data_IF_748563212749
#
_entry.id   IF_748563212749
#
_cell.length_a   1.000
_cell.length_b   1.000
_cell.length_c   1.000
_cell.angle_alpha   90.00
_cell.angle_beta   90.00
_cell.angle_gamma   90.00
#
_symmetry.space_group_name_H-M   'P 1'
#
loop_
_entity.id
_entity.type
_entity.pdbx_description
1 polymer ?
#
# COMPACT_ATOMS: atom_id res chain seq x y z
N UNK A 1 9.12 -17.21 32.77
CA UNK A 1 9.09 -17.16 31.70
C UNK A 1 7.45 -15.92 31.13
N UNK A 2 7.69 -14.73 30.47
CA UNK A 2 6.61 -14.09 30.19
C UNK A 2 6.07 -14.88 28.76
N UNK A 3 4.75 -15.45 28.95
CA UNK A 3 4.59 -15.89 27.63
C UNK A 3 3.80 -14.75 27.06
N UNK A 4 5.02 -14.64 25.42
CA UNK A 4 4.10 -13.65 24.32
C UNK A 4 3.03 -14.35 23.85
N UNK A 5 1.91 -13.31 24.11
CA UNK A 5 0.47 -13.60 23.33
C UNK A 5 0.73 -13.39 22.34
N UNK A 6 0.60 -13.98 21.27
CA UNK A 6 0.11 -13.23 20.09
C UNK A 6 -0.82 -12.52 20.14
N UNK A 7 -1.11 -11.45 19.13
CA UNK A 7 -2.18 -10.59 18.71
C UNK A 7 -3.13 -11.15 17.88
N UNK A 8 -2.13 -12.29 17.22
CA UNK A 8 -2.92 -12.68 15.79
C UNK A 8 -3.68 -14.04 16.31
N UNK A 9 -4.81 -14.31 15.90
CA UNK A 9 -5.89 -15.39 15.54
C UNK A 9 -5.42 -16.52 14.39
N UNK A 10 -5.62 -17.65 14.74
CA UNK A 10 -5.33 -18.91 14.37
C UNK A 10 -6.62 -19.59 14.13
N UNK A 11 -6.86 -19.21 12.57
CA UNK A 11 -7.87 -20.58 12.00
C UNK A 11 -7.93 -21.71 12.17
N UNK A 12 -7.96 -22.60 13.12
CA UNK A 12 -7.81 -23.84 12.88
C UNK A 12 -9.12 -24.99 12.29
N UNK A 13 -8.88 -25.28 11.30
CA UNK A 13 -9.96 -25.96 10.23
C UNK A 13 -9.47 -27.36 9.77
N UNK A 14 -10.20 -28.59 10.22
CA UNK A 14 -9.90 -29.34 10.07
C UNK A 14 -11.37 -30.59 10.20
N UNK A 15 -11.81 -31.45 9.19
CA UNK A 15 -13.15 -32.19 9.89
C UNK A 15 -13.41 -33.17 10.60
N UNK A 16 -12.07 -33.37 11.26
CA UNK A 16 -11.89 -34.21 12.33
C UNK A 16 -11.97 -33.35 13.64
N UNK A 17 -13.06 -33.32 14.81
CA UNK A 17 -12.90 -32.88 15.90
C UNK A 17 -11.73 -32.75 16.88
N UNK A 18 -11.40 -34.00 17.26
CA UNK A 18 -10.34 -34.15 18.17
C UNK A 18 -8.82 -33.70 17.65
N UNK A 19 -8.63 -33.47 16.09
CA UNK A 19 -7.21 -32.64 15.52
C UNK A 19 -7.37 -31.28 15.58
N UNK A 20 -8.75 -30.92 15.79
CA UNK A 20 -9.13 -29.46 16.04
C UNK A 20 -8.93 -29.18 17.24
N UNK A 21 -9.65 -29.84 18.53
CA UNK A 21 -9.13 -30.11 19.83
C UNK A 21 -7.69 -30.02 20.03
N UNK A 22 -7.40 -30.80 19.49
CA UNK A 22 -5.63 -30.73 20.23
C UNK A 22 -4.65 -29.73 19.44
N UNK A 23 -5.05 -29.47 18.35
CA UNK A 23 -3.90 -28.41 17.71
C UNK A 23 -4.43 -26.89 17.86
N UNK A 24 -5.91 -26.72 18.77
CA UNK A 24 -6.33 -25.61 19.36
C UNK A 24 -5.61 -25.44 20.48
N UNK A 25 -5.97 -26.68 21.65
CA UNK A 25 -4.97 -26.87 22.78
C UNK A 25 -3.45 -26.54 23.19
N UNK A 26 -3.01 -27.44 22.27
CA UNK A 26 -1.59 -26.98 21.84
C UNK A 26 -0.76 -25.51 21.34
N UNK A 27 -1.62 -25.20 20.22
CA UNK A 27 -1.61 -23.43 20.22
C UNK A 27 -1.53 -22.58 21.25
N UNK A 28 -3.18 -22.48 22.05
CA UNK A 28 -3.43 -21.91 23.03
C UNK A 28 -2.39 -21.88 24.74
N UNK A 29 -1.61 -23.04 24.52
CA UNK A 29 -0.52 -23.38 25.82
C UNK A 29 0.83 -22.57 24.92
N UNK A 30 1.07 -22.69 23.77
CA UNK A 30 1.86 -22.07 22.93
C UNK A 30 1.87 -20.44 23.29
N UNK A 31 0.69 -19.52 23.37
CA UNK A 31 0.57 -18.25 23.51
C UNK A 31 -0.66 -17.77 22.28
N UNK A 32 -1.14 -18.27 21.22
CA UNK A 32 -1.80 -17.96 20.16
C UNK A 32 -3.14 -17.99 20.54
N UNK A 33 -4.25 -17.15 19.96
CA UNK A 33 -5.55 -17.56 20.23
C UNK A 33 -6.11 -18.61 18.78
N UNK A 34 -7.09 -19.06 18.84
CA UNK A 34 -7.66 -20.20 18.42
C UNK A 34 -8.85 -19.99 17.57
N UNK A 35 -9.13 -20.10 16.59
CA UNK A 35 -10.64 -20.11 16.63
C UNK A 35 -10.91 -22.01 15.56
N UNK A 36 -11.59 -22.74 16.20
CA UNK A 36 -11.74 -24.11 16.35
C UNK A 36 -12.93 -23.77 14.90
N UNK A 37 -12.78 -24.75 14.04
CA UNK A 37 -13.62 -24.95 12.66
C UNK A 37 -13.77 -26.23 12.14
N UNK A 38 -14.61 -26.96 12.38
CA UNK A 38 -14.86 -28.64 11.95
C UNK A 38 -15.24 -28.75 10.22
N UNK A 39 -15.51 -27.32 9.58
CA UNK A 39 -15.84 -27.38 8.19
C UNK A 39 -15.24 -26.05 7.41
N UNK A 40 -15.19 -26.07 5.90
CA UNK A 40 -14.63 -24.92 5.69
C UNK A 40 -15.86 -23.63 5.55
N UNK A 41 -16.96 -23.94 5.39
CA UNK A 41 -17.94 -23.03 5.78
C UNK A 41 -18.34 -22.34 6.87
N UNK A 42 -17.47 -23.05 7.86
CA UNK A 42 -17.57 -22.30 8.98
C UNK A 42 -16.44 -21.52 8.86
N UNK A 43 -14.84 -22.04 8.60
CA UNK A 43 -14.43 -21.02 8.55
C UNK A 43 -14.27 -19.79 7.58
N UNK A 44 -14.89 -19.98 6.43
CA UNK A 44 -15.22 -18.75 5.98
C UNK A 44 -16.11 -17.91 6.61
N UNK A 45 -16.98 -18.25 7.20
CA UNK A 45 -17.79 -17.43 8.48
C UNK A 45 -17.11 -16.52 9.53
N UNK A 46 -16.32 -17.66 10.39
CA UNK A 46 -15.35 -17.17 10.89
C UNK A 46 -14.12 -16.27 10.38
N UNK A 47 -13.56 -16.42 9.57
CA UNK A 47 -12.96 -15.31 9.04
C UNK A 47 -13.19 -14.28 9.22
N UNK A 48 -14.49 -13.83 8.38
CA UNK A 48 -15.17 -12.84 7.81
C UNK A 48 -15.76 -11.89 9.18
N UNK A 49 -16.14 -12.95 9.77
CA UNK A 49 -16.64 -11.61 11.29
C UNK A 49 -15.17 -11.74 11.42
N UNK A 50 -13.90 -12.10 11.87
CA UNK A 50 -13.22 -11.90 12.65
C UNK A 50 -11.91 -11.36 12.49
N UNK A 51 -11.45 -10.20 12.03
CA UNK A 51 -10.44 -9.61 11.52
C UNK A 51 -9.14 -9.90 11.75
N UNK A 52 -9.41 -10.31 13.22
CA UNK A 52 -7.86 -10.58 14.11
C UNK A 52 -7.36 -11.75 13.58
N UNK A 53 -8.05 -12.69 12.58
CA UNK A 53 -7.55 -14.08 12.03
C UNK A 53 -6.42 -13.62 11.03
N UNK A 54 -4.79 -13.82 11.46
CA UNK A 54 -4.38 -13.34 10.63
C UNK A 54 -3.56 -15.07 10.05
N UNK A 55 -3.69 -16.37 10.73
CA UNK A 55 -3.08 -17.31 10.48
C UNK A 55 -4.08 -18.33 10.22
N UNK A 56 -3.77 -19.27 9.15
CA UNK A 56 -4.94 -20.31 8.82
C UNK A 56 -4.17 -21.53 8.77
N UNK A 57 -4.79 -22.68 9.26
CA UNK A 57 -4.41 -23.99 9.73
C UNK A 57 -5.38 -24.55 8.87
N UNK A 58 -5.00 -25.43 7.73
CA UNK A 58 -6.12 -26.17 7.20
C UNK A 58 -5.63 -27.49 7.29
N UNK A 59 -6.57 -28.81 7.07
CA UNK A 59 -6.97 -29.76 6.32
C UNK A 59 -6.63 -29.81 5.13
N UNK A 60 -5.72 -30.64 4.03
CA UNK A 60 -6.12 -30.66 2.42
C UNK A 60 -7.12 -30.97 2.45
N UNK A 61 -7.70 -32.28 2.77
CA UNK A 61 -8.60 -33.43 2.45
C UNK A 61 -9.59 -33.33 3.23
N UNK A 62 -10.85 -32.18 2.96
CA UNK A 62 -12.03 -31.74 3.57
C UNK A 62 -13.11 -32.55 2.71
N UNK A 63 -14.49 -32.63 3.28
CA UNK A 63 -15.84 -32.73 2.39
C UNK A 63 -16.45 -31.60 1.91
N UNK A 64 -16.78 -31.79 0.68
CA UNK A 64 -17.25 -30.75 0.03
C UNK A 64 -16.39 -29.32 -0.96
N UNK A 65 -15.33 -28.87 0.59
CA UNK A 65 -14.88 -27.92 -0.32
C UNK A 65 -12.76 -28.13 0.26
N UNK A 66 -12.19 -28.49 -0.88
CA UNK A 66 -10.76 -28.78 0.07
C UNK A 66 -10.01 -27.44 0.43
N UNK A 67 -9.00 -27.63 1.19
CA UNK A 67 -8.26 -26.65 1.89
C UNK A 67 -7.86 -25.62 1.16
N UNK A 68 -7.54 -26.31 -0.31
CA UNK A 68 -6.59 -25.25 -1.34
C UNK A 68 -8.12 -24.40 -1.71
N UNK A 69 -8.96 -24.66 -2.15
CA UNK A 69 -10.33 -24.50 -2.21
C UNK A 69 -10.68 -23.35 -1.61
N UNK A 70 -10.84 -23.39 -0.13
CA UNK A 70 -10.69 -22.68 1.28
C UNK A 70 -9.86 -21.41 0.58
N UNK A 71 -8.65 -21.45 0.89
CA UNK A 71 -7.70 -20.71 0.55
C UNK A 71 -8.02 -19.84 -0.28
N UNK A 72 -8.33 -20.35 -1.31
CA UNK A 72 -8.44 -19.42 -2.53
C UNK A 72 -9.75 -18.70 -2.16
N UNK A 73 -10.47 -19.14 -1.64
CA UNK A 73 -11.95 -18.68 -0.99
C UNK A 73 -11.91 -17.31 -0.58
N UNK A 74 -11.01 -17.60 0.73
CA UNK A 74 -10.52 -17.04 1.72
C UNK A 74 -9.78 -16.15 1.23
N UNK A 75 -8.54 -15.90 0.13
CA UNK A 75 -7.89 -14.82 -0.37
C UNK A 75 -8.89 -13.42 -1.41
N UNK A 76 -9.88 -14.60 -1.55
CA UNK A 76 -11.10 -13.30 -2.71
C UNK A 76 -11.47 -12.66 -1.64
N UNK A 77 -12.14 -13.06 -0.45
CA UNK A 77 -12.58 -12.54 0.20
C UNK A 77 -11.60 -11.64 1.16
N UNK A 78 -10.97 -11.67 1.63
CA UNK A 78 -9.97 -10.64 2.12
C UNK A 78 -9.26 -9.58 0.81
N UNK A 79 -9.14 -9.77 -0.29
CA UNK A 79 -8.67 -8.92 -1.08
C UNK A 79 -7.50 -7.94 -1.21
N UNK A 80 -7.28 -6.88 -1.26
CA UNK A 80 -6.11 -6.18 -1.35
C UNK A 80 -5.48 -5.78 0.26
N UNK A 81 -6.72 -6.02 0.88
CA UNK A 81 -6.94 -4.88 2.23
C UNK A 81 -6.29 -5.65 3.73
N UNK A 82 -6.57 -6.76 3.57
CA UNK A 82 -6.66 -7.65 4.23
C UNK A 82 -5.13 -9.12 4.27
N UNK A 83 -4.11 -8.96 4.55
CA UNK A 83 -3.35 -10.21 4.90
C UNK A 83 -3.21 -10.91 5.61
N UNK A 84 -3.62 -12.09 5.56
CA UNK A 84 -3.32 -13.91 6.31
C UNK A 84 -2.44 -14.94 5.72
N UNK A 85 -1.77 -15.63 6.29
CA UNK A 85 -0.99 -16.75 5.62
C UNK A 85 -1.46 -17.86 6.27
N UNK A 86 -1.52 -19.20 5.11
CA UNK A 86 -1.96 -20.69 5.05
C UNK A 86 -1.47 -21.29 5.39
N UNK A 87 -0.94 -22.01 6.09
CA UNK A 87 -0.63 -23.66 6.21
C UNK A 87 -1.67 -24.57 6.08
N UNK A 88 -0.94 -25.49 5.16
CA UNK A 88 -1.34 -26.21 4.90
C UNK A 88 -1.22 -28.51 5.66
N UNK A 89 -2.15 -28.53 6.42
CA UNK A 89 -1.82 -29.62 7.32
C UNK A 89 -2.41 -30.97 6.01
N UNK A 90 -1.91 -32.43 5.87
CA UNK A 90 -2.11 -33.37 4.67
C UNK A 90 -1.53 -34.73 5.59
N UNK A 91 -2.54 -35.54 4.70
CA UNK A 91 -2.61 -37.18 5.46
C UNK A 91 -1.47 -37.78 4.28
N UNK A 92 -1.59 -37.29 2.95
CA UNK A 92 -0.70 -37.90 1.76
C UNK A 92 -0.04 -36.54 1.04
N UNK A 93 1.07 -36.10 0.91
CA UNK A 93 1.64 -35.62 -0.14
C UNK A 93 1.85 -36.38 -0.87
N UNK A 94 0.91 -35.79 -2.35
CA UNK A 94 1.14 -36.05 -3.44
C UNK A 94 1.58 -34.88 -4.22
N UNK A 95 2.07 -35.13 -4.85
CA UNK A 95 3.71 -34.09 -5.41
C UNK A 95 2.78 -33.06 -6.61
N UNK A 96 1.60 -33.69 -6.81
CA UNK A 96 0.62 -32.86 -7.79
C UNK A 96 -0.41 -31.65 -6.32
N UNK A 97 -0.14 -32.01 -5.46
CA UNK A 97 -1.50 -31.42 -4.52
C UNK A 97 -0.23 -30.21 -3.76
N UNK A 98 1.04 -30.97 -3.76
CA UNK A 98 1.76 -29.25 -3.26
C UNK A 98 2.24 -28.65 -4.28
N UNK A 99 2.29 -28.55 -5.47
CA UNK A 99 2.51 -28.06 -6.80
C UNK A 99 0.74 -26.93 -6.53
N UNK A 100 -0.16 -27.71 -6.64
CA UNK A 100 -1.20 -26.80 -6.33
C UNK A 100 -1.54 -25.95 -5.30
N UNK A 101 -1.21 -26.31 -3.89
CA UNK A 101 -0.85 -25.92 -2.88
C UNK A 101 0.05 -24.50 -3.07
N UNK A 102 1.80 -24.78 -3.22
CA UNK A 102 2.12 -23.35 -3.92
C UNK A 102 1.42 -22.09 -4.87
N UNK A 103 0.89 -22.93 -5.72
CA UNK A 103 0.28 -21.86 -6.81
C UNK A 103 -1.07 -21.15 -6.39
N UNK A 104 -1.44 -21.63 -5.15
CA UNK A 104 -3.05 -21.00 -4.47
C UNK A 104 -2.09 -20.71 -3.30
N UNK A 105 -0.78 -20.05 -3.26
CA UNK A 105 -0.34 -19.21 -2.47
C UNK A 105 -0.66 -19.91 -1.16
N UNK A 106 -0.16 -20.70 -0.73
CA UNK A 106 -0.07 -21.30 0.95
C UNK A 106 1.50 -21.30 0.92
N UNK A 107 1.23 -20.89 2.26
CA UNK A 107 2.77 -20.84 2.55
C UNK A 107 3.58 -21.19 2.96
N UNK A 108 2.92 -22.65 3.59
CA UNK A 108 3.98 -23.67 4.33
C UNK A 108 3.05 -25.01 4.14
N UNK A 109 3.34 -26.57 4.29
CA UNK A 109 3.12 -27.73 4.11
C UNK A 109 3.23 -28.68 5.36
N UNK A 110 2.35 -29.10 5.78
CA UNK A 110 2.87 -30.43 7.15
C UNK A 110 1.84 -31.75 6.64
N UNK A 111 3.22 -32.66 6.64
CA UNK A 111 2.69 -33.87 6.61
C UNK A 111 1.62 -34.62 8.08
N UNK A 112 0.79 -34.87 8.37
CA UNK A 112 -0.08 -35.63 9.11
C UNK A 112 0.88 -37.45 9.75
N UNK A 113 1.09 -37.78 10.54
CA UNK A 113 1.25 -36.67 11.86
C UNK A 113 2.08 -35.59 11.92
N UNK A 114 1.48 -35.00 12.66
CA UNK A 114 2.24 -33.24 12.93
C UNK A 114 3.21 -33.18 13.42
N UNK A 115 4.66 -33.02 13.37
CA UNK A 115 5.53 -32.51 14.46
C UNK A 115 4.78 -31.16 14.67
N UNK A 116 4.67 -31.16 16.00
CA UNK A 116 3.95 -29.96 17.08
C UNK A 116 5.20 -28.65 17.04
N UNK A 117 5.91 -29.23 17.30
CA UNK A 117 7.56 -27.93 17.57
C UNK A 117 7.62 -27.56 16.80
N UNK A 118 7.85 -28.66 15.32
CA UNK A 118 8.28 -28.15 13.88
C UNK A 118 6.91 -26.98 13.26
N UNK A 119 5.91 -27.20 13.36
CA UNK A 119 4.43 -26.77 13.09
C UNK A 119 4.39 -25.12 13.96
N UNK A 120 4.61 -25.44 15.14
CA UNK A 120 5.23 -24.16 16.15
C UNK A 120 6.24 -22.93 15.30
N UNK A 121 7.18 -23.54 15.08
CA UNK A 121 8.32 -23.24 14.23
C UNK A 121 7.98 -22.36 13.02
N UNK A 122 6.91 -22.88 12.08
CA UNK A 122 6.21 -22.29 11.23
C UNK A 122 5.57 -21.24 11.22
N UNK A 123 4.16 -21.61 12.38
CA UNK A 123 3.63 -20.55 12.64
C UNK A 123 4.46 -19.38 13.25
N UNK A 124 5.31 -19.19 13.55
CA UNK A 124 6.04 -18.17 14.13
C UNK A 124 6.54 -17.42 13.04
N UNK A 125 7.45 -18.17 11.69
CA UNK A 125 7.85 -17.86 11.14
C UNK A 125 6.52 -17.31 9.99
N UNK A 126 5.48 -17.84 9.81
CA UNK A 126 4.21 -17.63 8.87
C UNK A 126 3.85 -16.12 9.75
N UNK A 127 3.93 -16.30 10.95
CA UNK A 127 3.82 -14.62 11.83
C UNK A 127 4.55 -13.77 11.25
N UNK A 128 6.00 -13.80 11.77
CA UNK A 128 6.78 -12.91 11.03
C UNK A 128 6.53 -12.32 9.50
N UNK A 129 6.39 -12.71 8.56
CA UNK A 129 6.08 -12.54 7.48
C UNK A 129 4.56 -11.98 7.06
N UNK A 130 3.48 -12.28 8.29
CA UNK A 130 2.36 -11.57 7.95
C UNK A 130 2.73 -10.17 8.81
N UNK A 131 3.36 -10.38 9.91
CA UNK A 131 3.34 -8.66 10.61
C UNK A 131 4.50 -7.52 9.53
N UNK A 132 5.37 -8.44 8.57
CA UNK A 132 5.73 -7.23 7.40
C UNK A 132 5.09 -7.00 6.70
N UNK A 133 4.25 -7.67 5.88
CA UNK A 133 2.53 -7.66 5.25
C UNK A 133 2.03 -6.66 5.61
N UNK A 134 1.89 -6.51 6.41
CA UNK A 134 0.32 -5.79 7.29
C UNK A 134 1.12 -4.41 7.10
N UNK A 135 2.43 -4.53 7.72
CA UNK A 135 3.06 -3.04 8.15
C UNK A 135 3.02 -2.02 6.56
N UNK A 136 3.53 -2.98 5.28
CA UNK A 136 3.50 -2.78 4.41
C UNK A 136 2.14 -2.09 3.66
N UNK A 137 1.17 -2.98 3.91
CA UNK A 137 -0.24 -2.51 3.97
C UNK A 137 -0.33 -1.46 4.46
N UNK A 138 -0.75 -0.97 5.80
CA UNK A 138 -0.84 0.18 6.24
C UNK A 138 0.13 1.38 5.84
N UNK A 139 0.91 1.04 5.51
CA UNK A 139 2.17 2.24 5.18
C UNK A 139 1.82 2.45 3.39
N UNK A 140 0.89 1.98 2.57
CA UNK A 140 0.29 2.16 1.40
C UNK A 140 -0.80 3.14 1.80
N UNK A 141 -1.64 2.21 2.84
CA UNK A 141 -2.47 3.56 2.88
C UNK A 141 -2.88 4.57 3.23
N UNK A 142 -1.62 4.09 4.35
CA UNK A 142 -1.11 5.80 5.02
C UNK A 142 -0.62 6.79 3.70
N UNK A 143 0.19 6.20 2.70
CA UNK A 143 0.52 7.20 1.63
C UNK A 143 -0.84 7.81 0.90
N UNK A 144 -1.57 6.72 0.66
CA UNK A 144 -2.78 7.24 0.20
C UNK A 144 -3.53 8.04 0.50
N UNK A 145 -3.69 8.04 1.67
CA UNK A 145 -4.72 9.15 2.16
C UNK A 145 -3.79 10.85 2.63
N UNK A 146 -1.93 10.51 3.06
CA UNK A 146 -1.73 11.76 2.21
C UNK A 146 -1.64 12.30 1.09
N UNK A 147 -1.93 11.48 -0.38
CA UNK A 147 -2.12 12.10 -1.53
C UNK A 147 -3.68 12.75 -1.74
N UNK A 148 -4.83 12.02 -0.45
CA UNK A 148 -5.72 12.71 -1.35
C UNK A 148 -6.21 13.76 -0.56
N UNK A 149 -5.61 14.15 0.96
CA UNK A 149 -5.26 15.04 1.59
C UNK A 149 -4.36 16.34 1.28
N UNK A 150 -3.56 15.58 0.50
CA UNK A 150 -2.79 17.06 -1.00
C UNK A 150 -3.31 17.05 -1.99
N UNK A 151 -4.17 16.40 -2.11
CA UNK A 151 -5.62 16.71 -3.48
C UNK A 151 -6.57 17.91 -2.81
N UNK A 152 -6.85 17.45 -1.67
CA UNK A 152 -7.98 18.31 -1.52
C UNK A 152 -7.55 19.31 -0.86
N UNK A 153 -6.15 19.86 -0.68
CA UNK A 153 -5.51 20.92 -0.04
C UNK A 153 -6.03 22.08 -1.39
N UNK A 154 -4.91 21.29 -2.39
CA UNK A 154 -5.15 22.04 -3.78
C UNK A 154 -6.55 22.34 -4.23
N UNK A 155 -7.63 21.67 -3.75
CA UNK A 155 -8.88 22.27 -4.70
C UNK A 155 -9.73 22.96 -3.79
N UNK A 156 -8.88 23.46 -2.06
CA UNK A 156 -9.52 24.81 -1.55
C UNK A 156 -8.60 25.42 -1.72
N UNK A 157 -7.18 25.64 -2.36
CA UNK A 157 -6.15 26.53 -2.80
C UNK A 157 -7.30 27.24 -3.79
N UNK A 158 -7.56 26.35 -4.83
CA UNK A 158 -8.05 26.97 -6.10
C UNK A 158 -9.81 27.83 -5.67
N UNK A 159 -10.34 26.74 -4.74
CA UNK A 159 -11.80 27.58 -4.42
C UNK A 159 -11.59 29.20 -3.86
N UNK A 160 -10.38 29.17 -2.87
CA UNK A 160 -10.08 30.60 -2.43
C UNK A 160 -9.64 31.32 -3.30
N UNK A 161 -8.90 31.36 -4.42
CA UNK A 161 -8.55 32.00 -5.23
C UNK A 161 -10.26 32.49 -5.85
N UNK A 162 -10.81 31.28 -6.48
CA UNK A 162 -11.74 31.89 -7.37
C UNK A 162 -12.90 33.13 -6.11
N UNK A 163 -12.52 32.77 -4.94
CA UNK A 163 -13.60 33.56 -4.59
C UNK A 163 -12.70 35.35 -4.03
N UNK A 164 -11.26 35.13 -3.57
CA UNK A 164 -10.31 36.54 -3.91
C UNK A 164 -10.26 36.99 -5.24
N UNK A 165 -10.89 36.55 -6.87
CA UNK A 165 -11.26 37.13 -8.02
C UNK A 165 -12.84 37.42 -7.74
N UNK A 166 -12.85 37.89 -7.00
CA UNK A 166 -14.58 39.01 -7.26
C UNK A 166 -14.44 39.42 -8.54
N UNK A 167 -15.67 39.82 -8.87
CA UNK A 167 -16.00 40.24 -10.36
C UNK A 167 -15.39 40.92 -10.59
N UNK A 168 -14.12 41.11 -11.69
CA UNK A 168 -13.60 42.19 -12.35
C UNK A 168 -13.87 43.62 -12.76
N UNK A 169 -13.44 44.80 -12.06
CA UNK A 169 -13.58 46.26 -12.53
C UNK A 169 -12.59 45.90 -13.66
N UNK A 170 -13.20 46.41 -14.76
CA UNK A 170 -12.50 46.66 -15.83
C UNK A 170 -10.80 48.22 -16.20
N UNK A 171 -10.44 47.79 -16.75
CA UNK A 171 -9.22 49.06 -16.85
C UNK A 171 -8.02 49.39 -15.36
N UNK A 172 -7.15 49.02 -15.33
CA UNK A 172 -5.89 49.96 -16.54
C UNK A 172 -4.52 49.43 -16.38
N UNK A 173 -4.17 49.98 -17.86
CA UNK A 173 -3.03 49.49 -18.48
C UNK A 173 -1.57 50.05 -17.11
N UNK A 174 -0.59 49.60 -17.30
CA UNK A 174 0.66 50.11 -16.75
C UNK A 174 1.13 49.24 -15.53
N UNK A 175 1.97 48.34 -15.37
CA UNK A 175 3.35 47.93 -14.94
C UNK A 175 4.19 47.11 -15.31
N UNK A 176 4.57 46.93 -16.28
CA UNK A 176 5.50 45.83 -17.28
C UNK A 176 7.00 45.93 -16.21
N UNK A 177 7.26 45.01 -15.37
CA UNK A 177 8.49 45.39 -14.78
C UNK A 177 8.85 43.76 -14.17
N UNK A 178 9.71 43.24 -14.69
CA UNK A 178 10.93 41.75 -14.34
C UNK A 178 10.05 40.62 -14.82
N UNK A 179 10.87 40.19 -16.25
CA UNK A 179 10.97 38.55 -16.21
C UNK A 179 9.84 37.66 -15.98
N UNK A 180 8.57 37.68 -16.84
CA UNK A 180 7.81 36.38 -16.88
C UNK A 180 8.55 35.17 -17.58
N UNK A 181 8.99 34.32 -17.20
CA UNK A 181 9.47 33.20 -18.09
C UNK A 181 8.49 32.22 -18.87
N UNK A 182 8.43 32.89 -19.58
CA UNK A 182 7.15 31.81 -20.74
C UNK A 182 7.26 30.40 -19.98
N UNK A 183 6.40 29.81 -19.40
CA UNK A 183 5.91 28.62 -19.11
C UNK A 183 5.37 27.68 -20.16
N UNK A 184 6.10 27.01 -20.79
CA UNK A 184 5.57 25.79 -21.18
C UNK A 184 4.16 25.48 -21.61
N UNK A 185 3.29 25.11 -22.23
CA UNK A 185 2.23 24.89 -22.11
C UNK A 185 1.58 23.20 -21.42
N UNK A 186 2.95 22.94 -21.56
CA UNK A 186 2.75 21.44 -20.71
C UNK A 186 2.60 21.47 -19.33
N UNK A 187 3.05 22.76 -18.73
CA UNK A 187 2.60 23.51 -17.05
C UNK A 187 1.12 23.96 -16.63
N UNK A 188 0.45 23.82 -17.88
CA UNK A 188 -0.73 25.15 -17.75
C UNK A 188 -1.79 23.75 -16.65
N UNK A 189 -1.35 22.48 -16.79
CA UNK A 189 -2.70 21.43 -15.96
C UNK A 189 -1.51 21.79 -14.07
N UNK A 190 -1.02 22.27 -13.89
CA UNK A 190 -0.27 22.15 -13.04
C UNK A 190 -1.14 23.52 -12.00
N UNK A 191 -1.64 22.29 -10.58
CA UNK A 191 -1.97 23.57 -9.82
C UNK A 191 -1.21 24.74 -8.89
N UNK A 192 -1.46 25.62 -9.00
CA UNK A 192 -0.78 26.53 -8.45
C UNK A 192 0.55 26.75 -7.73
N UNK A 193 0.48 25.59 -6.61
CA UNK A 193 1.47 25.44 -5.57
C UNK A 193 2.46 24.04 -6.46
N UNK A 194 1.81 23.18 -7.33
CA UNK A 194 2.66 22.32 -7.82
C UNK A 194 3.23 23.48 -9.09
N UNK A 195 3.25 24.96 -9.22
CA UNK A 195 3.66 25.44 -10.43
C UNK A 195 4.98 26.52 -9.40
N UNK A 196 4.41 26.26 -8.09
CA UNK A 196 5.38 27.46 -7.60
C UNK A 196 6.74 26.38 -7.26
N UNK A 197 6.45 25.15 -6.84
CA UNK A 197 7.60 24.01 -6.55
C UNK A 197 7.95 24.01 -7.74
N UNK A 198 7.54 23.72 -8.72
CA UNK A 198 8.02 23.50 -10.15
C UNK A 198 9.65 24.84 -10.48
N UNK A 199 8.90 25.62 -10.56
CA UNK A 199 9.32 27.35 -10.96
C UNK A 199 10.64 27.32 -9.89
N UNK A 200 10.89 26.83 -8.08
CA UNK A 200 11.54 26.69 -7.48
C UNK A 200 12.59 25.44 -7.77
N UNK A 201 12.13 24.49 -8.15
CA UNK A 201 13.06 23.31 -8.90
C UNK A 201 14.09 24.53 -10.28
N UNK A 202 12.97 24.55 -10.88
CA UNK A 202 13.95 25.30 -12.68
C UNK A 202 15.43 26.26 -11.88
N UNK A 203 14.94 26.95 -10.70
CA UNK A 203 15.75 28.03 -10.21
C UNK A 203 17.05 27.12 -9.53
N UNK A 204 17.19 25.48 -9.32
CA UNK A 204 17.84 24.91 -8.95
C UNK A 204 18.24 24.70 -7.54
N UNK A 205 16.93 24.86 -6.78
CA UNK A 205 16.49 25.36 -5.07
C UNK A 205 16.60 23.54 -4.52
N UNK A 206 17.17 23.00 -3.61
CA UNK A 206 17.10 22.16 -2.83
C UNK A 206 15.61 21.49 -2.20
N UNK A 207 15.32 20.89 -1.82
CA UNK A 207 13.95 20.13 -1.24
C UNK A 207 14.02 21.37 -0.28
N UNK A 208 14.72 21.25 1.28
CA UNK A 208 15.06 21.87 1.96
C UNK A 208 14.60 23.64 1.92
N UNK A 209 15.41 23.61 0.94
CA UNK A 209 15.02 25.01 0.66
C UNK A 209 13.99 25.93 0.18
N UNK A 210 12.88 24.74 -0.90
CA UNK A 210 11.82 25.45 -1.22
C UNK A 210 11.13 24.97 0.27
N UNK A 211 11.34 24.08 0.76
CA UNK A 211 10.60 24.05 2.01
C UNK A 211 9.91 25.02 3.10
N UNK A 212 11.37 25.05 2.88
CA UNK A 212 11.63 26.97 3.54
C UNK A 212 10.80 27.80 2.93
N UNK A 213 11.21 28.14 1.74
CA UNK A 213 10.40 29.61 1.07
C UNK A 213 8.91 29.65 0.98
N UNK A 214 8.27 28.36 0.83
CA UNK A 214 6.75 27.93 1.03
C UNK A 214 6.22 27.70 2.20
N UNK A 215 7.35 27.89 3.34
CA UNK A 215 6.48 27.51 4.58
C UNK A 215 5.75 25.93 4.61
N UNK A 216 6.35 24.79 4.05
CA UNK A 216 6.01 23.59 4.19
C UNK A 216 7.39 22.29 4.19
N UNK A 217 6.99 21.03 4.33
CA UNK A 217 8.18 20.32 5.08
C UNK A 217 8.76 19.75 3.72
N UNK A 218 10.16 19.33 4.11
CA UNK A 218 10.72 18.37 2.50
C UNK A 218 9.76 17.36 2.27
N UNK A 219 8.88 16.37 2.93
CA UNK A 219 8.56 15.43 2.52
C UNK A 219 6.88 15.68 1.81
N UNK A 220 6.36 17.01 2.19
CA UNK A 220 5.41 17.94 1.29
C UNK A 220 6.29 18.07 -0.25
N UNK A 221 7.42 18.81 -0.15
CA UNK A 221 8.35 19.01 -1.36
C UNK A 221 8.31 17.57 -1.83
N UNK A 222 8.86 16.69 -1.13
CA UNK A 222 9.07 15.82 -2.49
C UNK A 222 7.53 14.80 -3.35
N UNK A 223 6.67 15.24 -1.96
CA UNK A 223 5.49 14.61 -3.13
C UNK A 223 5.02 15.38 -4.17
N UNK A 224 5.08 16.84 -4.06
CA UNK A 224 4.55 17.65 -5.28
C UNK A 224 5.29 17.44 -6.45
N UNK A 225 7.47 17.30 -6.03
CA UNK A 225 8.19 17.26 -7.39
C UNK A 225 7.34 15.55 -7.72
N UNK A 226 7.43 15.07 -7.19
CA UNK A 226 6.71 13.40 -7.49
C UNK A 226 5.67 14.02 -8.66
N UNK A 227 4.72 14.42 -8.57
CA UNK A 227 3.22 14.75 -9.08
C UNK A 227 3.70 16.05 -9.96
N UNK A 228 4.32 16.81 -9.90
CA UNK A 228 5.15 17.84 -11.26
C UNK A 228 5.73 16.41 -12.46
N UNK A 229 6.30 15.89 -11.90
CA UNK A 229 7.41 14.79 -12.87
C UNK A 229 6.36 14.04 -13.88
N UNK A 230 5.19 13.33 -12.83
CA UNK A 230 3.91 12.20 -13.46
C UNK A 230 3.09 13.42 -14.50
N UNK A 231 2.68 14.46 -13.97
CA UNK A 231 1.63 15.29 -15.15
C UNK A 231 2.54 15.94 -15.78
N UNK A 232 3.60 16.12 -15.79
CA UNK A 232 4.42 16.80 -16.76
C UNK A 232 5.27 15.28 -17.80
N UNK A 233 4.94 14.49 -17.66
CA UNK A 233 5.35 12.97 -17.70
C UNK A 233 7.63 12.86 -18.58
N UNK A 234 7.78 13.80 -17.24
CA UNK A 234 9.13 14.01 -16.92
C UNK A 234 9.60 12.40 -16.22
N UNK A 235 10.85 12.23 -16.17
CA UNK A 235 11.69 10.84 -16.11
C UNK A 235 12.07 11.30 -14.75
N UNK A 236 12.92 12.58 -14.01
CA UNK A 236 13.73 13.02 -13.04
C UNK A 236 13.59 14.68 -12.98
N UNK A 237 13.86 14.92 -11.63
CA UNK A 237 14.01 16.15 -11.39
C UNK A 237 14.87 17.74 -12.39
N UNK A 238 16.03 16.81 -13.17
CA UNK A 238 16.79 17.67 -13.91
C UNK A 238 16.14 18.01 -14.97
N UNK A 239 15.34 17.33 -15.50
CA UNK A 239 14.87 16.87 -16.80
C UNK A 239 13.63 18.37 -16.27
N UNK A 240 12.94 18.57 -15.30
CA UNK A 240 12.02 19.44 -14.96
C UNK A 240 12.86 20.82 -14.56
N UNK A 241 14.15 20.77 -13.96
CA UNK A 241 14.73 21.85 -13.88
C UNK A 241 15.57 22.69 -15.32
N UNK A 242 15.89 21.42 -16.08
CA UNK A 242 16.39 22.20 -17.42
C UNK A 242 15.09 23.02 -17.71
N UNK A 243 14.06 22.44 -18.15
CA UNK A 243 12.94 22.46 -19.13
C UNK A 243 11.88 24.23 -18.36
N UNK A 244 12.54 24.50 -17.29
CA UNK A 244 11.97 25.76 -16.44
C UNK A 244 13.15 26.42 -16.35
N UNK A 245 14.72 26.26 -16.49
CA UNK A 245 15.93 27.00 -16.51
C UNK A 245 15.68 28.38 -17.02
N UNK A 246 16.29 29.53 -16.90
CA UNK A 246 16.53 30.46 -18.03
C UNK A 246 17.06 30.35 -19.45
N UNK A 247 18.04 29.58 -19.23
CA UNK A 247 18.63 29.26 -19.89
C UNK A 247 18.09 28.88 -21.40
N UNK A 248 16.91 27.69 -21.07
CA UNK A 248 15.88 27.01 -21.92
C UNK A 248 15.04 28.34 -22.68
N UNK A 249 14.46 28.98 -22.23
CA UNK A 249 13.82 29.80 -22.58
C UNK A 249 14.68 30.64 -23.61
N UNK A 250 15.79 31.18 -23.77
CA UNK A 250 16.61 31.97 -24.16
C UNK A 250 17.62 31.15 -25.65
N UNK A 251 17.24 29.56 -25.97
CA UNK A 251 17.26 28.42 -26.54
C UNK A 251 16.04 28.55 -27.53
N UNK A 252 14.92 28.51 -26.88
CA UNK A 252 13.82 28.43 -27.44
C UNK A 252 13.42 29.81 -28.80
N UNK A 253 13.37 30.82 -28.10
CA UNK A 253 13.62 32.05 -29.40
C UNK A 253 14.73 32.02 -30.57
N UNK A 254 15.66 31.20 -30.24
CA UNK A 254 16.47 31.65 -31.18
C UNK A 254 16.42 30.05 -32.06
N UNK A 255 15.12 29.68 -32.10
CA UNK A 255 14.64 28.47 -33.18
C UNK A 255 13.58 29.07 -34.00
N UNK A 256 12.92 29.40 -32.86
CA UNK A 256 11.82 30.57 -33.75
C UNK A 256 12.08 31.47 -35.05
N UNK A 257 13.18 32.34 -35.19
CA UNK A 257 13.54 33.03 -35.63
C UNK A 257 14.26 32.63 -37.10
N UNK A 258 13.90 31.49 -37.80
CA UNK A 258 14.46 31.26 -39.07
C UNK A 258 13.18 30.72 -39.75
#
# INVERSE_FOLDING_TARGET
MNKRISAVKVLVVDDQPLIVEELCEFLESSGYRCVPCESSKEAIERFTADTAIGLVLCDLHMPDMDGIQLVQELQRLAGKHRAFEAIMLTGRADKQDVIKALRAGIADYYQKPVNLDELLEGLQRQEAVLQERQKTLQLGHLNQKLQDLSSSIDDLYQDLDKVRRGPAPVSDEATRGAGELEIPEIFNQLSPRQLDVARLVGKGQTNYQIACELGITENTVKLYVSQVLRLTHMHNRTQLALALSPSAAALRQRVTAH
#
